data_IF_068339352588
#
_entry.id   IF_068339352588
#
_cell.length_a   1.000
_cell.length_b   1.000
_cell.length_c   1.000
_cell.angle_alpha   90.00
_cell.angle_beta   90.00
_cell.angle_gamma   90.00
#
_symmetry.space_group_name_H-M   'P 1'
#
loop_
_entity.id
_entity.type
_entity.pdbx_description
1 polymer ?
#
# COMPACT_ATOMS: atom_id res chain seq x y z
N UNK A 1 9.41 15.75 2.17
CA UNK A 1 10.67 15.66 1.68
C UNK A 1 11.01 16.28 2.19
N UNK A 2 11.33 17.75 2.48
CA UNK A 2 12.46 18.41 3.35
C UNK A 2 13.24 17.90 4.64
N UNK A 3 12.36 17.75 5.35
CA UNK A 3 12.81 16.84 6.69
C UNK A 3 13.60 15.55 6.02
N UNK A 4 12.74 14.58 5.43
CA UNK A 4 13.15 13.48 5.18
C UNK A 4 14.54 13.51 4.67
N UNK A 5 14.98 14.23 3.82
CA UNK A 5 15.63 14.24 2.91
C UNK A 5 17.16 15.02 3.58
N UNK A 6 16.84 16.02 4.79
CA UNK A 6 17.71 16.73 5.22
C UNK A 6 18.31 15.69 6.25
N UNK A 7 17.83 14.66 6.56
CA UNK A 7 18.24 14.08 7.70
C UNK A 7 17.92 12.63 7.58
N UNK A 8 17.97 12.15 6.38
CA UNK A 8 17.81 10.65 5.72
C UNK A 8 16.35 10.17 6.34
N UNK A 9 15.55 10.56 6.82
CA UNK A 9 14.52 9.90 7.70
C UNK A 9 13.74 9.08 6.62
N UNK A 10 13.05 7.58 7.52
CA UNK A 10 12.19 7.23 6.71
C UNK A 10 10.76 8.25 6.50
N UNK A 11 9.56 8.62 5.97
CA UNK A 11 8.75 8.87 6.63
C UNK A 11 7.15 7.98 5.49
N UNK A 12 6.49 7.47 6.61
CA UNK A 12 5.59 6.35 5.70
C UNK A 12 4.44 7.51 6.20
N UNK A 13 3.23 7.18 5.65
CA UNK A 13 2.22 8.00 5.94
C UNK A 13 0.71 7.22 5.26
N UNK A 14 -0.11 6.96 6.37
CA UNK A 14 -1.37 6.14 6.00
C UNK A 14 -2.58 7.07 5.14
N UNK A 15 -3.03 6.20 4.17
CA UNK A 15 -4.07 7.09 3.15
C UNK A 15 -5.35 6.52 2.90
N UNK A 16 -6.45 7.27 3.19
CA UNK A 16 -7.69 6.62 3.34
C UNK A 16 -8.06 6.32 1.98
N UNK A 17 -8.83 5.58 1.87
CA UNK A 17 -9.32 4.84 0.27
C UNK A 17 -10.70 5.44 0.48
N UNK A 18 -10.98 5.91 -0.67
CA UNK A 18 -12.55 6.27 -1.27
C UNK A 18 -12.77 5.65 -2.84
N UNK A 19 -14.58 5.16 -2.38
CA UNK A 19 -15.06 4.46 -3.35
C UNK A 19 -15.10 5.40 -5.04
N UNK A 20 -15.03 4.98 -5.84
CA UNK A 20 -15.52 5.81 -6.91
C UNK A 20 -16.63 5.42 -8.02
N UNK A 21 -17.80 5.72 -7.48
CA UNK A 21 -19.10 5.22 -8.60
C UNK A 21 -19.15 5.00 -9.73
N UNK A 22 -18.23 5.61 -10.25
CA UNK A 22 -17.92 5.89 -11.78
C UNK A 22 -17.20 4.38 -12.58
N UNK A 23 -16.82 3.67 -11.89
CA UNK A 23 -16.02 2.65 -11.78
C UNK A 23 -16.96 0.88 -11.57
N UNK A 24 -17.20 0.86 -13.14
CA UNK A 24 -18.35 -0.44 -13.56
C UNK A 24 -17.64 -1.54 -13.57
N UNK A 25 -16.50 -1.62 -13.74
CA UNK A 25 -15.65 -2.87 -14.08
C UNK A 25 -14.33 -2.95 -13.11
N UNK A 26 -13.50 -3.97 -12.10
CA UNK A 26 -12.56 -4.22 -10.82
C UNK A 26 -12.78 -3.29 -9.70
N UNK A 27 -11.69 -3.00 -9.38
CA UNK A 27 -12.03 -2.68 -7.70
C UNK A 27 -11.84 -0.70 -7.83
N UNK A 28 -12.78 -0.55 -7.46
CA UNK A 28 -14.11 1.04 -6.88
C UNK A 28 -12.55 1.44 -6.22
N UNK A 29 -12.23 0.64 -5.34
CA UNK A 29 -11.57 1.99 -4.17
C UNK A 29 -10.14 2.60 -4.84
N UNK A 30 -9.97 4.02 -4.49
CA UNK A 30 -9.08 4.50 -5.16
C UNK A 30 -8.53 5.56 -4.25
N UNK A 31 -6.95 5.76 -3.53
CA UNK A 31 -6.57 6.64 -2.87
C UNK A 31 -7.17 7.85 -2.82
N UNK A 32 -7.55 8.29 -1.75
CA UNK A 32 -7.83 9.73 -1.35
C UNK A 32 -6.70 10.59 -1.73
N UNK A 33 -6.87 11.98 -2.63
CA UNK A 33 -5.65 13.08 -2.75
C UNK A 33 -5.05 13.11 -4.04
N UNK A 34 -5.93 11.72 -4.93
CA UNK A 34 -6.08 12.15 -6.45
C UNK A 34 -4.02 11.77 -6.63
N UNK A 35 -4.02 12.77 -8.21
CA UNK A 35 -2.39 13.22 -8.45
C UNK A 35 -1.45 13.58 -7.46
N UNK A 36 -1.90 14.91 -6.06
CA UNK A 36 -1.19 15.21 -5.28
C UNK A 36 -0.43 13.84 -4.65
N UNK A 37 -1.12 13.11 -4.07
CA UNK A 37 -0.65 11.99 -3.47
C UNK A 37 0.44 11.19 -3.91
N UNK A 38 -0.08 11.02 -5.37
CA UNK A 38 0.83 10.52 -6.62
C UNK A 38 2.09 10.87 -6.59
N UNK A 39 2.58 11.97 -6.73
CA UNK A 39 3.47 12.86 -6.90
C UNK A 39 4.37 13.46 -5.29
N UNK A 40 3.86 13.44 -4.07
CA UNK A 40 4.26 13.15 -3.41
C UNK A 40 5.00 11.98 -2.70
N UNK A 41 4.55 11.32 -3.08
CA UNK A 41 5.05 9.45 -2.24
C UNK A 41 6.04 8.95 -3.32
N UNK A 42 6.91 8.51 -3.24
CA UNK A 42 8.55 7.55 -3.76
C UNK A 42 7.67 6.48 -3.65
N UNK A 43 6.65 5.81 -2.80
CA UNK A 43 6.73 4.27 -2.71
C UNK A 43 4.87 4.35 -2.49
N UNK A 44 4.20 3.71 -3.31
CA UNK A 44 2.68 3.33 -2.73
C UNK A 44 2.60 1.82 -2.40
N UNK A 45 1.76 1.62 -1.47
CA UNK A 45 1.76 0.09 -1.16
C UNK A 45 0.01 0.37 -0.73
N UNK A 46 -0.70 -0.71 -1.69
CA UNK A 46 -2.38 -0.67 -1.18
C UNK A 46 -2.27 -2.23 -0.42
N UNK A 47 -2.86 -2.06 0.64
CA UNK A 47 -3.39 -2.91 1.81
C UNK A 47 -4.41 -3.49 1.39
N UNK A 48 -4.81 -4.69 1.36
CA UNK A 48 -6.55 -5.67 1.10
C UNK A 48 -6.61 -6.51 2.42
N UNK A 49 -7.37 -6.52 2.52
CA UNK A 49 -8.04 -7.82 3.33
C UNK A 49 -7.76 -9.12 2.20
N UNK A 50 -7.06 -9.99 2.94
CA UNK A 50 -6.54 -11.24 2.24
C UNK A 50 -7.64 -12.22 2.74
N UNK A 51 -7.71 -13.89 2.28
CA UNK A 51 -8.31 -15.10 2.84
C UNK A 51 -7.57 -15.67 4.22
N UNK A 52 -8.45 -16.04 4.93
CA UNK A 52 -8.21 -17.01 5.88
C UNK A 52 -7.17 -16.12 7.02
N UNK A 53 -7.71 -14.63 6.97
CA UNK A 53 -7.53 -13.87 8.53
C UNK A 53 -6.34 -12.73 7.62
N UNK A 54 -5.68 -12.95 6.40
CA UNK A 54 -4.49 -12.52 5.77
C UNK A 54 -4.03 -11.19 5.59
N UNK A 55 -3.44 -10.52 5.15
CA UNK A 55 -3.42 -9.24 4.50
C UNK A 55 -2.62 -9.34 3.26
N UNK A 56 -3.20 -8.72 2.07
CA UNK A 56 -2.32 -8.78 1.03
C UNK A 56 -1.74 -6.64 1.06
N UNK A 57 -0.56 -7.06 0.84
CA UNK A 57 0.41 -5.52 0.53
C UNK A 57 0.96 -5.48 -0.94
N UNK A 58 0.58 -4.93 -1.55
CA UNK A 58 0.62 -4.50 -3.40
C UNK A 58 1.38 -3.77 -3.66
N UNK A 59 2.58 -3.63 -3.96
CA UNK A 59 3.52 -2.32 -4.73
C UNK A 59 2.45 -2.21 -5.57
N UNK A 60 1.74 -0.74 -5.84
CA UNK A 60 1.21 0.12 -6.79
C UNK A 60 1.85 1.25 -7.55
N UNK A 61 3.05 1.68 -7.30
CA UNK A 61 3.92 2.58 -7.26
C UNK A 61 4.96 2.59 -6.85
N UNK A 62 6.15 3.04 -7.81
CA UNK A 62 7.62 2.52 -7.19
C UNK A 62 8.85 3.08 -8.47
N UNK A 63 9.84 4.11 -8.30
CA UNK A 63 10.55 4.54 -9.14
C UNK A 63 11.33 3.00 -9.52
N UNK A 64 11.49 2.06 -9.03
CA UNK A 64 12.65 0.72 -9.28
C UNK A 64 11.85 -0.26 -8.47
N UNK A 65 11.02 -0.68 -8.21
CA UNK A 65 10.17 -1.72 -7.25
C UNK A 65 9.36 -2.29 -8.74
N UNK A 66 9.20 -3.22 -9.41
CA UNK A 66 7.99 -3.91 -9.88
C UNK A 66 6.49 -3.89 -9.31
N UNK A 67 5.34 -3.89 -9.73
CA UNK A 67 4.07 -4.48 -9.46
C UNK A 67 4.22 -5.77 -8.85
N UNK A 68 4.63 -5.75 -6.80
CA UNK A 68 4.57 -7.01 -6.69
C UNK A 68 3.07 -7.27 -5.35
N UNK A 69 2.92 -8.36 -5.59
CA UNK A 69 1.86 -8.71 -4.02
C UNK A 69 2.54 -9.71 -3.43
N UNK A 70 2.83 -8.77 -1.73
CA UNK A 70 3.06 -10.39 -0.84
C UNK A 70 1.81 -10.37 0.35
N UNK A 71 2.09 -11.60 0.27
CA UNK A 71 0.85 -11.67 1.96
C UNK A 71 1.38 -12.29 3.42
N UNK A 72 1.18 -11.41 4.28
CA UNK A 72 1.24 -11.14 5.36
C UNK A 72 0.22 -11.13 6.64
N UNK A 73 0.18 -11.52 7.81
CA UNK A 73 -0.81 -12.01 8.76
C UNK A 73 -0.52 -10.50 9.81
N UNK A 74 -1.42 -10.21 10.40
CA UNK A 74 -1.39 -9.34 11.80
C UNK A 74 -1.63 -10.23 12.89
N UNK A 75 -1.13 -10.83 13.98
CA UNK A 75 -1.30 -11.10 14.73
C UNK A 75 -0.99 -10.35 16.66
N UNK A 76 -1.54 -10.75 17.75
CA UNK A 76 -1.03 -10.05 18.79
C UNK A 76 0.24 -9.40 18.86
N UNK A 77 1.41 -9.98 18.22
CA UNK A 77 2.92 -9.61 18.44
C UNK A 77 3.27 -8.58 17.34
N UNK A 78 2.20 -7.58 16.25
CA UNK A 78 2.65 -7.50 15.17
C UNK A 78 2.37 -7.90 13.99
N UNK A 79 2.95 -7.46 12.51
CA UNK A 79 3.12 -7.90 11.34
C UNK A 79 3.97 -9.41 11.24
N UNK A 80 3.41 -10.41 11.05
CA UNK A 80 4.21 -12.00 10.83
C UNK A 80 4.29 -12.05 9.71
N UNK A 81 4.90 -12.67 8.98
CA UNK A 81 5.08 -13.63 7.66
C UNK A 81 4.06 -15.04 7.51
N UNK A 82 3.49 -15.10 6.29
CA UNK A 82 2.90 -16.17 5.79
C UNK A 82 3.57 -17.24 5.36
N UNK A 83 3.97 -18.30 5.34
CA UNK A 83 4.93 -19.32 4.87
C UNK A 83 3.81 -19.50 3.27
N UNK A 84 4.62 -19.11 2.28
CA UNK A 84 4.16 -19.46 0.56
C UNK A 84 4.00 -20.21 0.43
N UNK A 85 2.56 -21.08 0.55
CA UNK A 85 2.50 -22.50 -0.17
C UNK A 85 3.10 -22.09 -1.83
N UNK A 86 4.29 -22.69 -1.45
CA UNK A 86 4.94 -23.41 -3.24
C UNK A 86 4.08 -23.98 -4.22
#
# INVERSE_FOLDING_TARGET
>A
LRLAEAYNLPVIVTNQVQANPAQFFGDPNRPAGGHVMAHACTHRVYLRKGSKGTRLAKVIDSPYLPEHTTRFRITEKGIEDVLEAT
#
